data_IF_540268871930
#
_entry.id   IF_540268871930
#
_cell.length_a   1.000
_cell.length_b   1.000
_cell.length_c   1.000
_cell.angle_alpha   90.00
_cell.angle_beta   90.00
_cell.angle_gamma   90.00
#
_symmetry.space_group_name_H-M   'P 1'
#
loop_
_entity.id
_entity.type
_entity.pdbx_description
1 polymer ?
2 polymer ?
3 polymer ?
4 non-polymer ?
5 non-polymer ?
6 non-polymer ?
7 non-polymer ?
8 water ?
#
loop_
_entity_poly.entity_id
_entity_poly.type
_entity_poly.pdbx_seq_one_letter_code
_entity_poly.pdbx_strand_id
3 'polyribonucleotide' '(GDP)GCCGGGCGCGGUGGCUCACGCCUGUAAUCCCAGCACUUUGGGAGGCCGAGGCGGGAGGAUCGCGAACACGCGAGACCCCGUCUCUA' ?
#
# COMPACT_ATOMS: atom_id res chain seq x y z
N UNK A 1 -11.42 10.22 7.29
CA UNK A 1 -10.69 9.06 6.77
C UNK A 1 -10.69 7.89 7.76
N UNK A 2 -10.04 6.81 7.37
CA UNK A 2 -9.89 5.64 8.23
C UNK A 2 -8.67 5.81 9.15
N UNK A 3 -8.80 5.36 10.40
CA UNK A 3 -7.69 5.37 11.34
C UNK A 3 -7.22 3.95 11.62
N UNK A 4 -5.90 3.75 11.65
CA UNK A 4 -5.34 2.43 11.95
C UNK A 4 -4.99 2.28 13.43
N UNK A 5 -4.84 3.41 14.11
CA UNK A 5 -4.48 3.42 15.53
C UNK A 5 -5.70 3.81 16.37
N UNK A 6 -6.10 2.90 17.25
CA UNK A 6 -7.34 3.08 18.00
C UNK A 6 -7.37 4.35 18.86
N UNK A 7 -6.34 4.56 19.66
CA UNK A 7 -6.34 5.68 20.60
C UNK A 7 -6.38 7.00 19.84
N UNK A 8 -5.75 7.01 18.67
CA UNK A 8 -5.74 8.20 17.83
C UNK A 8 -7.15 8.49 17.34
N UNK A 9 -7.86 7.44 16.94
CA UNK A 9 -9.25 7.57 16.52
C UNK A 9 -10.11 8.02 17.68
N UNK A 10 -9.91 7.38 18.82
CA UNK A 10 -10.71 7.66 20.02
C UNK A 10 -10.64 9.14 20.37
N UNK A 11 -9.44 9.69 20.37
CA UNK A 11 -9.24 11.08 20.75
C UNK A 11 -9.83 12.04 19.73
N UNK A 12 -9.60 11.79 18.44
CA UNK A 12 -10.16 12.62 17.38
C UNK A 12 -11.68 12.52 17.39
N UNK A 13 -12.20 11.32 17.60
CA UNK A 13 -13.65 11.11 17.60
C UNK A 13 -14.33 11.86 18.75
N UNK A 14 -13.72 11.81 19.93
CA UNK A 14 -14.25 12.51 21.08
C UNK A 14 -14.18 14.03 20.90
N UNK A 15 -13.10 14.52 20.32
CA UNK A 15 -12.93 15.94 20.04
C UNK A 15 -14.04 16.43 19.13
N UNK A 16 -14.34 15.62 18.12
CA UNK A 16 -15.33 15.98 17.11
C UNK A 16 -16.71 16.06 17.73
N UNK A 17 -17.01 15.10 18.59
CA UNK A 17 -18.30 15.11 19.29
C UNK A 17 -18.44 16.37 20.14
N UNK A 18 -17.44 16.64 20.97
CA UNK A 18 -17.49 17.75 21.90
C UNK A 18 -17.58 19.11 21.19
N UNK A 19 -17.08 19.16 19.96
CA UNK A 19 -17.09 20.41 19.20
C UNK A 19 -18.51 20.83 18.88
N UNK A 20 -19.40 19.85 18.69
CA UNK A 20 -20.80 20.15 18.41
C UNK A 20 -21.65 18.88 18.57
N UNK A 21 -22.06 18.58 19.82
CA UNK A 21 -22.78 17.34 20.14
C UNK A 21 -24.01 17.05 19.29
N UNK A 22 -24.83 18.08 19.00
CA UNK A 22 -26.07 17.85 18.27
C UNK A 22 -25.83 17.47 16.80
N UNK A 23 -24.71 17.94 16.23
CA UNK A 23 -24.41 17.65 14.83
C UNK A 23 -23.77 16.26 14.63
N UNK A 24 -23.21 15.71 15.69
CA UNK A 24 -22.48 14.44 15.58
C UNK A 24 -23.41 13.22 15.60
N UNK A 25 -22.98 12.16 14.92
CA UNK A 25 -23.61 10.86 15.07
C UNK A 25 -22.54 9.78 15.14
N UNK A 26 -22.85 8.73 15.90
CA UNK A 26 -21.94 7.62 16.13
C UNK A 26 -22.58 6.36 15.60
N UNK A 27 -21.90 5.70 14.68
CA UNK A 27 -22.46 4.57 13.96
C UNK A 27 -21.59 3.33 14.17
N UNK A 28 -22.23 2.20 14.47
CA UNK A 28 -21.54 0.91 14.56
C UNK A 28 -22.09 0.01 13.46
N UNK A 29 -21.21 -0.77 12.85
CA UNK A 29 -21.62 -1.77 11.87
C UNK A 29 -20.90 -3.09 12.12
N UNK A 30 -21.68 -4.14 12.38
CA UNK A 30 -21.12 -5.44 12.71
C UNK A 30 -21.52 -6.51 11.69
N UNK A 31 -20.50 -7.18 11.15
CA UNK A 31 -20.71 -8.29 10.24
C UNK A 31 -20.09 -9.57 10.81
N UNK A 32 -20.93 -10.40 11.40
CA UNK A 32 -20.47 -11.66 11.99
C UNK A 32 -19.87 -12.56 10.91
N UNK A 33 -20.55 -12.66 9.78
CA UNK A 33 -20.13 -13.55 8.70
C UNK A 33 -18.71 -13.25 8.23
N UNK A 34 -18.36 -11.96 8.19
CA UNK A 34 -17.04 -11.52 7.75
C UNK A 34 -16.08 -11.37 8.92
N UNK A 35 -16.61 -11.36 10.14
CA UNK A 35 -15.80 -11.20 11.33
C UNK A 35 -15.14 -9.83 11.39
N UNK A 36 -15.91 -8.78 11.13
CA UNK A 36 -15.38 -7.42 11.31
C UNK A 36 -16.38 -6.48 11.93
N UNK A 37 -15.84 -5.37 12.43
CA UNK A 37 -16.61 -4.37 13.13
C UNK A 37 -16.10 -3.01 12.67
N UNK A 38 -17.02 -2.07 12.53
CA UNK A 38 -16.67 -0.73 12.09
C UNK A 38 -17.35 0.28 13.00
N UNK A 39 -16.63 1.34 13.35
CA UNK A 39 -17.20 2.45 14.09
C UNK A 39 -16.89 3.75 13.37
N UNK A 40 -17.87 4.64 13.34
CA UNK A 40 -17.70 5.95 12.72
C UNK A 40 -18.28 7.07 13.58
N UNK A 41 -17.57 8.17 13.65
CA UNK A 41 -18.12 9.42 14.15
C UNK A 41 -18.01 10.48 13.07
N UNK A 42 -19.13 11.13 12.77
CA UNK A 42 -19.19 12.13 11.71
C UNK A 42 -20.12 13.28 12.08
N UNK A 43 -19.80 14.47 11.59
CA UNK A 43 -20.68 15.64 11.71
C UNK A 43 -21.06 16.14 10.31
N UNK A 44 -20.81 15.28 9.31
CA UNK A 44 -21.08 15.55 7.88
C UNK A 44 -20.13 16.57 7.24
N UNK A 45 -19.17 17.05 8.02
CA UNK A 45 -18.05 17.82 7.50
C UNK A 45 -16.83 16.91 7.45
N UNK A 46 -16.66 16.11 8.51
CA UNK A 46 -15.62 15.09 8.55
C UNK A 46 -16.22 13.76 8.96
N UNK A 47 -15.59 12.67 8.52
CA UNK A 47 -16.01 11.32 8.86
C UNK A 47 -14.81 10.55 9.38
N UNK A 48 -14.84 10.24 10.68
CA UNK A 48 -13.73 9.53 11.31
C UNK A 48 -14.11 8.08 11.44
N UNK A 49 -13.30 7.20 10.86
CA UNK A 49 -13.63 5.78 10.76
C UNK A 49 -12.53 4.88 11.33
N UNK A 50 -12.94 3.86 12.09
CA UNK A 50 -12.03 2.84 12.59
C UNK A 50 -12.64 1.47 12.29
N UNK A 51 -11.94 0.69 11.46
CA UNK A 51 -12.41 -0.64 11.08
C UNK A 51 -11.47 -1.70 11.63
N UNK A 52 -12.02 -2.82 12.09
CA UNK A 52 -11.21 -3.83 12.73
C UNK A 52 -11.74 -5.25 12.54
N UNK A 53 -10.85 -6.22 12.71
CA UNK A 53 -11.23 -7.62 12.79
C UNK A 53 -10.58 -8.27 14.01
N UNK A 54 -10.05 -7.44 14.92
CA UNK A 54 -9.41 -7.92 16.15
C UNK A 54 -10.40 -7.88 17.31
N UNK A 55 -10.53 -9.00 18.01
CA UNK A 55 -11.55 -9.14 19.06
C UNK A 55 -11.32 -8.21 20.24
N UNK A 56 -10.07 -7.84 20.50
CA UNK A 56 -9.78 -6.94 21.62
C UNK A 56 -10.41 -5.57 21.43
N UNK A 57 -10.66 -5.18 20.17
CA UNK A 57 -11.23 -3.88 19.87
C UNK A 57 -12.73 -3.79 20.19
N UNK A 58 -13.40 -4.94 20.31
CA UNK A 58 -14.83 -4.95 20.60
C UNK A 58 -15.12 -4.27 21.94
N UNK A 59 -14.33 -4.59 22.96
CA UNK A 59 -14.49 -3.97 24.27
C UNK A 59 -14.17 -2.49 24.19
N UNK A 60 -13.11 -2.15 23.47
CA UNK A 60 -12.70 -0.76 23.28
C UNK A 60 -13.80 0.06 22.59
N UNK A 61 -14.37 -0.51 21.54
CA UNK A 61 -15.39 0.21 20.78
C UNK A 61 -16.68 0.31 21.57
N UNK A 62 -17.01 -0.76 22.31
CA UNK A 62 -18.20 -0.77 23.14
C UNK A 62 -18.11 0.27 24.25
N UNK A 63 -16.97 0.32 24.94
CA UNK A 63 -16.77 1.32 25.99
C UNK A 63 -16.86 2.74 25.41
N UNK A 64 -16.20 2.93 24.27
CA UNK A 64 -16.22 4.22 23.56
C UNK A 64 -17.65 4.65 23.28
N UNK A 65 -18.41 3.76 22.63
CA UNK A 65 -19.80 3.99 22.28
C UNK A 65 -20.61 4.32 23.55
N UNK A 66 -20.29 3.61 24.62
CA UNK A 66 -20.95 3.79 25.90
C UNK A 66 -20.65 5.14 26.54
N UNK A 67 -19.38 5.55 26.50
CA UNK A 67 -18.97 6.82 27.08
C UNK A 67 -19.63 8.00 26.37
N UNK A 68 -19.71 7.93 25.04
CA UNK A 68 -20.31 9.03 24.29
C UNK A 68 -21.79 9.11 24.60
N UNK A 69 -22.43 7.96 24.80
CA UNK A 69 -23.83 7.93 25.18
C UNK A 69 -24.06 8.65 26.51
N UNK A 70 -23.18 8.43 27.49
CA UNK A 70 -23.34 9.07 28.78
C UNK A 70 -23.17 10.59 28.65
N UNK A 71 -22.26 11.01 27.77
CA UNK A 71 -22.03 12.43 27.56
C UNK A 71 -23.27 13.08 26.95
N UNK A 72 -23.89 12.38 25.99
CA UNK A 72 -25.06 12.90 25.30
C UNK A 72 -26.25 13.19 26.21
N UNK A 73 -26.36 12.42 27.29
CA UNK A 73 -27.49 12.53 28.20
C UNK A 73 -27.15 13.37 29.43
N UNK A 74 -25.92 13.88 29.50
CA UNK A 74 -25.54 14.79 30.59
C UNK A 74 -25.94 16.23 30.24
N UNK A 75 -26.77 16.83 31.08
CA UNK A 75 -27.24 18.19 30.86
C UNK A 75 -26.13 19.22 31.10
N UNK A 76 -26.09 20.24 30.26
CA UNK A 76 -25.08 21.30 30.39
C UNK A 76 -25.38 22.19 31.59
N UNK B 1 -39.73 0.12 14.05
CA UNK B 1 -40.55 1.10 14.73
C UNK B 1 -39.98 1.50 16.08
N UNK B 2 -40.50 2.59 16.63
CA UNK B 2 -40.06 3.07 17.92
C UNK B 2 -40.60 2.18 19.04
N UNK B 3 -39.82 2.04 20.12
CA UNK B 3 -40.24 1.24 21.25
C UNK B 3 -39.52 1.64 22.54
N UNK B 4 -40.01 1.15 23.67
CA UNK B 4 -39.37 1.39 24.95
C UNK B 4 -37.97 0.76 24.96
N UNK B 5 -37.07 1.36 25.73
CA UNK B 5 -35.66 1.01 25.68
C UNK B 5 -35.41 -0.47 25.98
N UNK B 6 -36.28 -1.06 26.80
CA UNK B 6 -36.10 -2.45 27.21
C UNK B 6 -36.48 -3.39 26.07
N UNK B 7 -37.52 -3.03 25.33
CA UNK B 7 -37.95 -3.85 24.22
C UNK B 7 -36.96 -3.71 23.07
N UNK B 8 -36.37 -2.52 22.96
CA UNK B 8 -35.32 -2.28 21.96
C UNK B 8 -34.18 -3.26 22.13
N UNK B 9 -33.76 -3.49 23.37
CA UNK B 9 -32.65 -4.41 23.64
C UNK B 9 -33.00 -5.86 23.22
N UNK B 10 -34.22 -6.27 23.49
CA UNK B 10 -34.68 -7.59 23.09
C UNK B 10 -34.67 -7.72 21.56
N UNK B 11 -35.21 -6.72 20.88
CA UNK B 11 -35.27 -6.74 19.42
C UNK B 11 -33.89 -6.60 18.80
N UNK B 12 -32.99 -5.88 19.47
CA UNK B 12 -31.62 -5.77 19.00
C UNK B 12 -30.92 -7.12 19.03
N UNK B 13 -31.09 -7.85 20.11
CA UNK B 13 -30.54 -9.21 20.21
C UNK B 13 -31.02 -10.05 19.04
N UNK B 14 -32.32 -10.01 18.77
CA UNK B 14 -32.90 -10.76 17.66
C UNK B 14 -32.27 -10.36 16.33
N UNK B 15 -32.00 -9.07 16.17
CA UNK B 15 -31.41 -8.58 14.93
C UNK B 15 -30.01 -9.18 14.73
N UNK B 16 -29.19 -9.16 15.79
CA UNK B 16 -27.87 -9.78 15.75
C UNK B 16 -27.98 -11.24 15.37
N UNK B 17 -28.94 -11.93 15.98
CA UNK B 17 -29.14 -13.36 15.72
C UNK B 17 -29.54 -13.61 14.27
N UNK B 18 -30.42 -12.76 13.74
CA UNK B 18 -30.88 -12.89 12.36
C UNK B 18 -29.73 -12.67 11.37
N UNK B 19 -28.80 -11.79 11.72
CA UNK B 19 -27.70 -11.42 10.83
C UNK B 19 -26.40 -12.16 11.13
N UNK B 20 -26.50 -13.29 11.82
CA UNK B 20 -25.30 -14.03 12.20
C UNK B 20 -24.73 -14.76 10.98
N UNK B 21 -25.62 -15.32 10.17
CA UNK B 21 -25.21 -16.08 8.99
C UNK B 21 -24.89 -15.17 7.81
N UNK B 22 -25.49 -13.98 7.81
CA UNK B 22 -25.31 -13.05 6.70
C UNK B 22 -25.85 -11.67 7.07
N UNK B 23 -25.23 -10.62 6.53
CA UNK B 23 -25.76 -9.28 6.67
C UNK B 23 -25.06 -8.43 7.71
N UNK B 24 -25.35 -7.13 7.66
CA UNK B 24 -24.76 -6.14 8.56
C UNK B 24 -25.77 -5.65 9.58
N UNK B 25 -25.33 -5.50 10.82
CA UNK B 25 -26.11 -4.85 11.85
C UNK B 25 -25.59 -3.43 12.04
N UNK B 26 -26.42 -2.45 11.73
CA UNK B 26 -26.09 -1.05 11.92
C UNK B 26 -26.71 -0.54 13.21
N UNK B 27 -25.94 0.20 14.00
CA UNK B 27 -26.47 0.89 15.19
C UNK B 27 -26.01 2.33 15.18
N UNK B 28 -26.96 3.25 15.29
CA UNK B 28 -26.66 4.68 15.26
C UNK B 28 -27.07 5.35 16.58
N UNK B 29 -26.18 6.17 17.11
CA UNK B 29 -26.40 6.87 18.37
C UNK B 29 -26.22 8.37 18.16
N UNK B 30 -27.20 9.14 18.64
CA UNK B 30 -27.15 10.61 18.54
C UNK B 30 -27.82 11.26 19.74
N UNK B 31 -27.37 12.46 20.09
CA UNK B 31 -28.06 13.28 21.06
C UNK B 31 -29.41 13.69 20.47
N UNK B 32 -30.45 13.67 21.30
CA UNK B 32 -31.82 13.95 20.85
C UNK B 32 -32.44 15.04 21.72
N UNK B 33 -32.98 16.07 21.08
CA UNK B 33 -33.49 17.24 21.79
C UNK B 33 -35.02 17.25 21.90
N UNK B 34 -35.65 16.14 21.51
CA UNK B 34 -37.08 15.99 21.71
C UNK B 34 -37.96 16.52 20.58
N UNK B 35 -37.35 16.97 19.50
CA UNK B 35 -38.13 17.52 18.38
C UNK B 35 -38.97 16.41 17.76
N UNK B 36 -40.12 16.79 17.21
CA UNK B 36 -41.02 15.84 16.54
C UNK B 36 -41.51 16.42 15.21
N UNK B 37 -40.84 17.46 14.75
CA UNK B 37 -41.19 18.11 13.49
C UNK B 37 -39.95 18.78 12.93
N UNK B 38 -40.01 19.24 11.67
CA UNK B 38 -38.82 19.90 11.09
C UNK B 38 -38.50 21.23 11.76
N UNK B 39 -37.22 21.61 11.75
CA UNK B 39 -36.78 22.85 12.37
C UNK B 39 -35.73 23.55 11.50
N UNK B 48 -40.69 24.70 20.66
CA UNK B 48 -40.79 23.64 21.65
C UNK B 48 -39.73 23.79 22.72
N UNK B 49 -39.74 22.90 23.70
CA UNK B 49 -38.76 22.89 24.79
C UNK B 49 -37.72 21.81 24.53
N UNK B 50 -36.50 22.21 24.10
CA UNK B 50 -35.49 21.20 23.79
C UNK B 50 -34.97 20.42 25.00
N UNK B 51 -34.89 19.10 24.86
CA UNK B 51 -34.37 18.23 25.91
C UNK B 51 -32.85 18.16 25.84
N UNK B 52 -32.20 18.14 27.00
CA UNK B 52 -30.74 18.17 27.06
C UNK B 52 -30.17 16.94 27.77
N UNK B 53 -31.04 15.97 28.07
CA UNK B 53 -30.62 14.76 28.79
C UNK B 53 -31.12 13.48 28.11
N UNK B 54 -31.23 13.53 26.78
CA UNK B 54 -31.71 12.40 26.01
C UNK B 54 -30.84 12.12 24.79
N UNK B 55 -30.78 10.85 24.41
CA UNK B 55 -30.17 10.44 23.16
C UNK B 55 -31.12 9.48 22.48
N UNK B 56 -30.88 9.20 21.21
CA UNK B 56 -31.66 8.20 20.50
C UNK B 56 -30.73 7.14 19.97
N UNK B 57 -31.25 5.93 19.86
CA UNK B 57 -30.55 4.85 19.19
C UNK B 57 -31.45 4.28 18.12
N UNK B 58 -30.85 3.92 16.99
CA UNK B 58 -31.55 3.20 15.94
C UNK B 58 -30.74 1.99 15.57
N UNK B 59 -31.42 0.89 15.24
CA UNK B 59 -30.73 -0.28 14.72
C UNK B 59 -31.48 -0.83 13.51
N UNK B 60 -30.72 -1.40 12.59
CA UNK B 60 -31.30 -1.93 11.37
C UNK B 60 -30.33 -2.85 10.66
N UNK B 61 -30.87 -3.82 9.94
CA UNK B 61 -30.10 -4.64 9.03
C UNK B 61 -30.28 -4.13 7.59
N UNK B 62 -30.92 -2.96 7.45
CA UNK B 62 -31.18 -2.37 6.14
C UNK B 62 -32.57 -2.69 5.61
N UNK B 63 -33.30 -3.52 6.35
CA UNK B 63 -34.68 -3.86 6.02
C UNK B 63 -35.57 -3.61 7.23
N UNK B 64 -35.28 -4.30 8.34
CA UNK B 64 -36.02 -4.09 9.58
C UNK B 64 -35.40 -2.96 10.40
N UNK B 65 -36.24 -2.15 11.03
CA UNK B 65 -35.78 -1.00 11.81
C UNK B 65 -36.37 -1.04 13.20
N UNK B 66 -35.55 -0.68 14.18
CA UNK B 66 -36.00 -0.47 15.55
C UNK B 66 -35.33 0.78 16.11
N UNK B 67 -36.01 1.47 17.02
CA UNK B 67 -35.47 2.69 17.62
C UNK B 67 -35.99 2.90 19.02
N UNK B 68 -35.24 3.67 19.81
CA UNK B 68 -35.67 4.03 21.15
C UNK B 68 -34.99 5.32 21.58
N UNK B 69 -35.49 5.87 22.68
CA UNK B 69 -34.92 7.07 23.29
C UNK B 69 -34.50 6.72 24.71
N UNK B 70 -33.27 7.06 25.05
CA UNK B 70 -32.74 6.81 26.38
C UNK B 70 -32.41 8.13 27.05
N UNK B 71 -32.98 8.34 28.24
CA UNK B 71 -32.75 9.56 29.00
C UNK B 71 -31.76 9.30 30.11
N UNK B 72 -31.32 10.37 30.76
CA UNK B 72 -30.41 10.27 31.87
C UNK B 72 -31.03 9.45 32.99
N UNK B 73 -32.37 9.35 32.99
CA UNK B 73 -33.06 8.60 34.02
C UNK B 73 -32.98 7.08 33.83
N UNK B 74 -32.70 6.63 32.60
CA UNK B 74 -32.65 5.20 32.31
C UNK B 74 -31.30 4.75 31.75
N UNK B 75 -30.34 5.66 31.67
CA UNK B 75 -29.06 5.35 31.05
C UNK B 75 -28.25 4.28 31.81
N UNK B 76 -28.32 4.28 33.14
CA UNK B 76 -27.58 3.28 33.93
C UNK B 76 -28.00 1.85 33.60
N UNK B 77 -29.29 1.56 33.78
CA UNK B 77 -29.80 0.22 33.50
C UNK B 77 -29.62 -0.12 32.03
N UNK B 78 -29.84 0.87 31.15
CA UNK B 78 -29.73 0.61 29.72
C UNK B 78 -28.29 0.25 29.36
N UNK B 79 -27.33 1.04 29.85
CA UNK B 79 -25.92 0.77 29.61
C UNK B 79 -25.52 -0.64 30.05
N UNK B 80 -25.98 -1.04 31.23
CA UNK B 80 -25.60 -2.33 31.80
C UNK B 80 -25.98 -3.44 30.83
N UNK B 81 -27.21 -3.38 30.34
CA UNK B 81 -27.73 -4.42 29.47
C UNK B 81 -27.11 -4.30 28.08
N UNK B 82 -26.98 -3.06 27.62
CA UNK B 82 -26.53 -2.77 26.27
C UNK B 82 -25.07 -3.19 26.08
N UNK B 83 -24.22 -2.85 27.04
CA UNK B 83 -22.80 -3.21 26.95
C UNK B 83 -22.62 -4.72 26.98
N UNK B 84 -23.39 -5.38 27.85
CA UNK B 84 -23.41 -6.84 27.89
C UNK B 84 -23.88 -7.43 26.58
N UNK B 85 -24.89 -6.81 25.97
CA UNK B 85 -25.45 -7.30 24.71
C UNK B 85 -24.38 -7.24 23.61
N UNK B 86 -23.70 -6.11 23.52
CA UNK B 86 -22.72 -5.91 22.46
C UNK B 86 -21.57 -6.90 22.60
N UNK B 87 -21.05 -7.06 23.81
CA UNK B 87 -19.95 -7.98 24.06
C UNK B 87 -20.32 -9.43 23.75
N UNK B 88 -21.55 -9.80 24.06
CA UNK B 88 -21.99 -11.19 23.88
C UNK B 88 -22.30 -11.52 22.41
N UNK B 89 -22.79 -10.55 21.65
CA UNK B 89 -23.24 -10.82 20.29
C UNK B 89 -22.19 -10.56 19.20
N UNK B 90 -21.20 -9.72 19.51
CA UNK B 90 -20.14 -9.42 18.56
C UNK B 90 -18.93 -10.29 18.85
N UNK B 91 -19.11 -11.60 18.65
CA UNK B 91 -18.12 -12.60 19.03
C UNK B 91 -17.42 -13.23 17.82
N UNK B 92 -17.55 -12.64 16.65
CA UNK B 92 -17.04 -13.26 15.43
C UNK B 92 -15.64 -12.86 15.02
N UNK B 93 -14.97 -12.03 15.83
CA UNK B 93 -13.69 -11.46 15.44
C UNK B 93 -12.51 -12.27 15.98
N UNK B 94 -11.33 -12.01 15.42
CA UNK B 94 -10.10 -12.65 15.85
C UNK B 94 -9.15 -11.65 16.48
N UNK D 1 14.26 -5.86 -4.78
CA UNK D 1 12.98 -5.18 -5.04
C UNK D 1 13.16 -4.01 -6.00
N UNK D 2 12.05 -3.34 -6.31
CA UNK D 2 12.08 -2.16 -7.16
C UNK D 2 12.30 -0.90 -6.33
N UNK D 3 12.97 0.08 -6.93
CA UNK D 3 13.27 1.36 -6.26
C UNK D 3 12.50 2.49 -6.93
N UNK D 4 12.01 3.42 -6.11
CA UNK D 4 11.17 4.51 -6.59
C UNK D 4 11.98 5.66 -7.18
N UNK D 5 13.19 5.85 -6.69
CA UNK D 5 14.06 6.92 -7.16
C UNK D 5 15.40 6.37 -7.62
N UNK D 6 16.00 7.05 -8.58
CA UNK D 6 17.29 6.61 -9.12
C UNK D 6 18.42 6.83 -8.13
N UNK D 7 18.38 7.94 -7.41
CA UNK D 7 19.43 8.28 -6.46
C UNK D 7 19.54 7.19 -5.38
N UNK D 8 18.40 6.65 -4.97
CA UNK D 8 18.36 5.58 -3.99
C UNK D 8 18.90 4.29 -4.56
N UNK D 9 18.46 3.95 -5.78
CA UNK D 9 18.85 2.71 -6.43
C UNK D 9 20.35 2.66 -6.71
N UNK D 10 20.87 3.77 -7.25
CA UNK D 10 22.28 3.86 -7.64
C UNK D 10 23.20 3.57 -6.45
N UNK D 11 22.86 4.14 -5.29
CA UNK D 11 23.64 3.97 -4.08
C UNK D 11 23.65 2.51 -3.65
N UNK D 12 22.45 1.93 -3.54
CA UNK D 12 22.30 0.54 -3.12
C UNK D 12 22.98 -0.42 -4.10
N UNK D 13 23.01 -0.02 -5.37
CA UNK D 13 23.55 -0.88 -6.42
C UNK D 13 25.08 -0.91 -6.36
N UNK D 14 25.70 0.27 -6.35
CA UNK D 14 27.15 0.37 -6.22
C UNK D 14 27.62 -0.35 -4.96
N UNK D 15 26.85 -0.19 -3.89
CA UNK D 15 27.18 -0.79 -2.60
C UNK D 15 27.17 -2.32 -2.68
N UNK D 16 26.38 -2.86 -3.59
CA UNK D 16 26.23 -4.30 -3.71
C UNK D 16 27.33 -4.94 -4.55
N UNK D 17 27.75 -4.26 -5.62
CA UNK D 17 28.80 -4.77 -6.48
C UNK D 17 30.13 -4.86 -5.73
N UNK D 18 30.38 -3.87 -4.88
CA UNK D 18 31.63 -3.79 -4.14
C UNK D 18 31.76 -4.88 -3.09
N UNK D 19 30.66 -5.58 -2.82
CA UNK D 19 30.66 -6.66 -1.82
C UNK D 19 31.35 -7.90 -2.37
N UNK D 20 31.05 -8.23 -3.63
CA UNK D 20 31.64 -9.39 -4.28
C UNK D 20 31.52 -9.24 -5.80
N UNK D 21 32.58 -8.72 -6.45
CA UNK D 21 32.52 -8.44 -7.90
C UNK D 21 32.24 -9.67 -8.75
N UNK D 22 32.94 -10.77 -8.47
CA UNK D 22 32.85 -11.96 -9.31
C UNK D 22 31.48 -12.63 -9.23
N UNK D 23 30.69 -12.26 -8.23
CA UNK D 23 29.38 -12.87 -8.02
C UNK D 23 28.24 -12.01 -8.58
N UNK D 24 28.54 -10.75 -8.87
CA UNK D 24 27.53 -9.79 -9.29
C UNK D 24 27.40 -9.69 -10.81
N UNK D 25 26.23 -9.26 -11.28
CA UNK D 25 26.01 -9.03 -12.70
C UNK D 25 25.05 -7.86 -12.89
N UNK D 26 25.31 -7.07 -13.92
CA UNK D 26 24.54 -5.87 -14.20
C UNK D 26 23.80 -6.04 -15.51
N UNK D 27 22.48 -6.04 -15.46
CA UNK D 27 21.65 -6.26 -16.65
C UNK D 27 20.85 -5.02 -17.02
N UNK D 28 20.87 -4.68 -18.30
CA UNK D 28 19.99 -3.67 -18.86
C UNK D 28 18.99 -4.35 -19.78
N UNK D 29 17.74 -3.89 -19.75
CA UNK D 29 16.72 -4.37 -20.67
C UNK D 29 15.98 -3.17 -21.25
N UNK D 30 16.01 -3.03 -22.57
CA UNK D 30 15.37 -1.91 -23.24
C UNK D 30 14.30 -2.40 -24.22
N UNK D 31 13.09 -1.87 -24.05
CA UNK D 31 11.96 -2.20 -24.91
C UNK D 31 11.42 -0.95 -25.58
N UNK D 32 11.87 -0.71 -26.80
CA UNK D 32 11.48 0.46 -27.58
C UNK D 32 9.96 0.49 -27.78
N UNK D 33 9.38 -0.66 -28.08
CA UNK D 33 7.96 -0.74 -28.40
C UNK D 33 7.06 -0.35 -27.23
N UNK D 34 7.56 -0.51 -26.00
CA UNK D 34 6.83 -0.11 -24.81
C UNK D 34 7.38 1.18 -24.23
N UNK D 35 8.46 1.68 -24.83
CA UNK D 35 9.08 2.92 -24.41
C UNK D 35 9.52 2.91 -22.96
N UNK D 36 10.18 1.82 -22.55
CA UNK D 36 10.71 1.76 -21.20
C UNK D 36 12.06 1.04 -21.09
N UNK D 37 12.73 1.28 -19.97
CA UNK D 37 14.07 0.79 -19.72
C UNK D 37 14.12 0.21 -18.32
N UNK D 38 14.84 -0.89 -18.18
CA UNK D 38 15.03 -1.55 -16.89
C UNK D 38 16.50 -1.80 -16.66
N UNK D 39 16.94 -1.64 -15.41
CA UNK D 39 18.31 -1.95 -15.04
C UNK D 39 18.31 -2.74 -13.73
N UNK D 40 19.17 -3.76 -13.67
CA UNK D 40 19.25 -4.63 -12.51
C UNK D 40 20.68 -4.94 -12.10
N UNK D 41 20.91 -4.97 -10.80
CA UNK D 41 22.16 -5.49 -10.25
C UNK D 41 21.79 -6.59 -9.27
N UNK D 42 22.42 -7.75 -9.45
CA UNK D 42 22.12 -8.89 -8.60
C UNK D 42 23.34 -9.77 -8.38
N UNK D 43 23.33 -10.52 -7.27
CA UNK D 43 24.36 -11.50 -6.98
C UNK D 43 23.72 -12.84 -6.63
N UNK D 44 22.46 -12.99 -7.05
CA UNK D 44 21.66 -14.19 -6.81
C UNK D 44 21.29 -14.40 -5.34
N UNK D 45 21.51 -13.37 -4.52
CA UNK D 45 21.05 -13.36 -3.14
C UNK D 45 20.06 -12.20 -3.01
N UNK D 46 20.39 -11.08 -3.62
CA UNK D 46 19.52 -9.92 -3.67
C UNK D 46 19.42 -9.44 -5.11
N UNK D 47 18.28 -8.87 -5.47
CA UNK D 47 18.06 -8.34 -6.80
C UNK D 47 17.56 -6.90 -6.71
N UNK D 48 18.43 -5.96 -7.08
CA UNK D 48 18.07 -4.55 -7.07
C UNK D 48 17.59 -4.17 -8.47
N UNK D 49 16.41 -3.58 -8.55
CA UNK D 49 15.78 -3.28 -9.84
C UNK D 49 15.33 -1.83 -9.89
N UNK D 50 15.43 -1.22 -11.06
CA UNK D 50 14.95 0.13 -11.29
C UNK D 50 14.32 0.23 -12.68
N UNK D 51 13.00 0.35 -12.72
CA UNK D 51 12.28 0.47 -13.98
C UNK D 51 11.87 1.92 -14.20
N UNK D 52 11.95 2.37 -15.45
CA UNK D 52 11.66 3.76 -15.76
C UNK D 52 11.23 3.96 -17.20
N UNK D 53 10.43 4.99 -17.43
CA UNK D 53 10.01 5.40 -18.76
C UNK D 53 10.39 6.87 -19.01
N UNK D 54 11.16 7.45 -18.09
CA UNK D 54 11.58 8.83 -18.20
C UNK D 54 12.90 8.93 -18.95
N UNK D 55 12.93 9.75 -20.00
CA UNK D 55 14.10 9.88 -20.87
C UNK D 55 15.31 10.44 -20.12
N UNK D 56 15.06 11.26 -19.10
CA UNK D 56 16.15 11.85 -18.33
C UNK D 56 16.97 10.77 -17.61
N UNK D 57 16.38 9.60 -17.42
CA UNK D 57 17.06 8.51 -16.73
C UNK D 57 18.03 7.74 -17.64
N UNK D 58 17.90 7.93 -18.94
CA UNK D 58 18.78 7.24 -19.89
C UNK D 58 20.24 7.58 -19.63
N UNK D 59 20.56 8.87 -19.58
CA UNK D 59 21.92 9.32 -19.31
C UNK D 59 22.41 8.79 -17.98
N UNK D 60 21.57 8.88 -16.96
CA UNK D 60 21.91 8.43 -15.61
C UNK D 60 22.28 6.95 -15.62
N UNK D 61 21.43 6.15 -16.23
CA UNK D 61 21.64 4.71 -16.29
C UNK D 61 22.87 4.37 -17.12
N UNK D 62 23.04 5.08 -18.23
CA UNK D 62 24.19 4.88 -19.09
C UNK D 62 25.49 5.21 -18.36
N UNK D 63 25.48 6.35 -17.66
CA UNK D 63 26.64 6.79 -16.89
C UNK D 63 26.95 5.79 -15.77
N UNK D 64 25.88 5.22 -15.20
CA UNK D 64 26.01 4.23 -14.14
C UNK D 64 26.67 2.95 -14.66
N UNK D 65 26.21 2.51 -15.82
CA UNK D 65 26.74 1.31 -16.47
C UNK D 65 28.23 1.48 -16.76
N UNK D 66 28.59 2.64 -17.27
CA UNK D 66 29.97 2.95 -17.61
C UNK D 66 30.88 2.94 -16.39
N UNK D 67 30.41 3.55 -15.31
CA UNK D 67 31.16 3.58 -14.05
C UNK D 67 31.52 2.17 -13.60
N UNK D 68 30.53 1.28 -13.63
CA UNK D 68 30.71 -0.10 -13.20
C UNK D 68 31.68 -0.86 -14.10
N UNK D 69 31.68 -0.53 -15.38
CA UNK D 69 32.55 -1.18 -16.35
C UNK D 69 34.01 -0.91 -16.01
N UNK D 70 34.30 0.30 -15.53
CA UNK D 70 35.66 0.71 -15.21
C UNK D 70 36.18 0.05 -13.94
N UNK D 71 35.27 -0.26 -13.02
CA UNK D 71 35.66 -0.88 -11.75
C UNK D 71 35.94 -2.36 -11.92
N UNK D 72 35.40 -2.96 -12.98
CA UNK D 72 35.58 -4.38 -13.23
C UNK D 72 36.94 -4.68 -13.85
N UNK D 73 37.68 -3.63 -14.20
CA UNK D 73 39.00 -3.78 -14.81
C UNK D 73 40.06 -2.95 -14.09
N UNK E 1 27.45 -14.89 -30.97
CA UNK E 1 28.81 -15.39 -31.06
C UNK E 1 29.82 -14.42 -30.46
N UNK E 2 31.00 -14.94 -30.16
CA UNK E 2 32.07 -14.11 -29.60
C UNK E 2 32.69 -13.28 -30.71
N UNK E 3 33.04 -12.04 -30.38
CA UNK E 3 33.66 -11.14 -31.35
C UNK E 3 34.46 -10.06 -30.64
N UNK E 4 35.24 -9.31 -31.43
CA UNK E 4 36.05 -8.23 -30.89
C UNK E 4 35.16 -7.06 -30.48
N UNK E 5 35.69 -6.20 -29.62
CA UNK E 5 34.91 -5.13 -29.02
C UNK E 5 34.30 -4.19 -30.07
N UNK E 6 35.00 -4.03 -31.18
CA UNK E 6 34.60 -3.10 -32.23
C UNK E 6 33.39 -3.64 -32.99
N UNK E 7 33.40 -4.95 -33.22
CA UNK E 7 32.32 -5.60 -33.96
C UNK E 7 31.10 -5.77 -33.05
N UNK E 8 31.37 -5.95 -31.77
CA UNK E 8 30.30 -6.07 -30.79
C UNK E 8 29.41 -4.85 -30.82
N UNK E 9 30.02 -3.67 -30.87
CA UNK E 9 29.27 -2.42 -30.89
C UNK E 9 28.42 -2.32 -32.14
N UNK E 10 28.99 -2.72 -33.27
CA UNK E 10 28.29 -2.66 -34.55
C UNK E 10 27.07 -3.57 -34.54
N UNK E 11 27.26 -4.79 -34.05
CA UNK E 11 26.17 -5.77 -34.00
C UNK E 11 25.14 -5.38 -32.96
N UNK E 12 25.58 -4.73 -31.89
CA UNK E 12 24.67 -4.28 -30.85
C UNK E 12 23.76 -3.17 -31.40
N UNK E 13 24.30 -2.34 -32.27
CA UNK E 13 23.50 -1.32 -32.93
C UNK E 13 22.39 -1.98 -33.76
N UNK E 14 22.75 -3.02 -34.50
CA UNK E 14 21.78 -3.75 -35.31
C UNK E 14 20.70 -4.38 -34.43
N UNK E 15 21.11 -4.84 -33.27
CA UNK E 15 20.19 -5.50 -32.35
C UNK E 15 19.13 -4.50 -31.89
N UNK E 16 19.55 -3.31 -31.48
CA UNK E 16 18.62 -2.25 -31.12
C UNK E 16 17.67 -1.92 -32.26
N UNK E 17 18.22 -1.78 -33.46
CA UNK E 17 17.41 -1.44 -34.64
C UNK E 17 16.46 -2.56 -34.99
N UNK E 18 16.88 -3.79 -34.75
CA UNK E 18 16.05 -4.96 -35.03
C UNK E 18 14.84 -5.02 -34.09
N UNK E 19 14.99 -4.42 -32.90
CA UNK E 19 13.99 -4.55 -31.85
C UNK E 19 13.21 -3.25 -31.57
N UNK E 20 13.02 -2.41 -32.58
CA UNK E 20 12.29 -1.16 -32.40
C UNK E 20 10.78 -1.35 -32.50
N UNK E 21 10.37 -2.37 -33.24
CA UNK E 21 8.95 -2.65 -33.42
C UNK E 21 8.47 -3.75 -32.47
N UNK E 22 9.42 -4.52 -31.94
CA UNK E 22 9.09 -5.62 -31.05
C UNK E 22 10.37 -6.21 -30.45
N UNK E 23 10.27 -6.70 -29.21
CA UNK E 23 11.36 -7.42 -28.58
C UNK E 23 12.13 -6.63 -27.53
N UNK E 24 12.89 -7.36 -26.71
CA UNK E 24 13.70 -6.75 -25.66
C UNK E 24 15.18 -6.81 -26.04
N UNK E 25 15.91 -5.73 -25.76
CA UNK E 25 17.37 -5.75 -25.87
C UNK E 25 17.97 -5.92 -24.48
N UNK E 26 18.53 -7.11 -24.24
CA UNK E 26 19.20 -7.40 -22.98
C UNK E 26 20.71 -7.17 -23.12
N UNK E 27 21.29 -6.45 -22.17
CA UNK E 27 22.74 -6.27 -22.14
C UNK E 27 23.24 -6.59 -20.74
N UNK E 28 24.15 -7.56 -20.65
CA UNK E 28 24.65 -8.04 -19.37
C UNK E 28 26.15 -7.77 -19.22
N UNK E 29 26.53 -7.19 -18.09
CA UNK E 29 27.92 -6.82 -17.82
C UNK E 29 28.42 -7.53 -16.56
N UNK E 30 29.53 -8.25 -16.68
CA UNK E 30 30.13 -8.96 -15.55
C UNK E 30 31.65 -8.89 -15.57
N UNK E 31 32.25 -9.02 -14.39
CA UNK E 31 33.69 -9.15 -14.30
C UNK E 31 34.07 -10.54 -14.77
N UNK E 32 35.15 -10.64 -15.55
CA UNK E 32 35.58 -11.90 -16.13
C UNK E 32 36.99 -12.23 -15.67
N UNK E 33 37.19 -13.48 -15.24
CA UNK E 33 38.45 -13.89 -14.62
C UNK E 33 39.34 -14.70 -15.56
N UNK E 34 38.86 -14.95 -16.78
CA UNK E 34 39.64 -15.63 -17.79
C UNK E 34 39.34 -17.10 -17.96
N UNK E 35 38.52 -17.65 -17.06
CA UNK E 35 38.21 -19.09 -17.08
C UNK E 35 37.63 -19.54 -18.42
N UNK E 36 37.95 -20.77 -18.81
CA UNK E 36 37.36 -21.41 -19.98
C UNK E 36 36.82 -22.78 -19.60
N UNK E 37 36.71 -23.02 -18.30
CA UNK E 37 36.29 -24.32 -17.78
C UNK E 37 35.34 -24.11 -16.62
N UNK E 38 34.58 -25.14 -16.25
CA UNK E 38 33.75 -25.01 -15.04
C UNK E 38 34.60 -25.02 -13.78
N UNK E 39 34.44 -24.00 -12.95
CA UNK E 39 35.18 -23.88 -11.69
C UNK E 39 34.25 -24.10 -10.51
N UNK E 50 43.53 -16.21 -11.94
CA UNK E 50 42.40 -15.48 -12.54
C UNK E 50 42.73 -14.02 -12.79
N UNK E 51 42.23 -13.48 -13.90
CA UNK E 51 42.52 -12.10 -14.30
C UNK E 51 41.64 -11.10 -13.57
N UNK E 52 42.21 -9.95 -13.21
CA UNK E 52 41.50 -8.91 -12.48
C UNK E 52 41.36 -7.64 -13.33
N UNK E 53 41.61 -7.77 -14.64
CA UNK E 53 41.61 -6.62 -15.53
C UNK E 53 40.65 -6.78 -16.70
N UNK E 54 39.67 -7.67 -16.57
CA UNK E 54 38.74 -7.96 -17.66
C UNK E 54 37.28 -7.98 -17.21
N UNK E 55 36.40 -7.73 -18.17
CA UNK E 55 34.96 -7.88 -17.97
C UNK E 55 34.37 -8.31 -19.30
N UNK E 56 33.22 -8.96 -19.26
CA UNK E 56 32.56 -9.42 -20.48
C UNK E 56 31.20 -8.78 -20.61
N UNK E 57 30.83 -8.48 -21.85
CA UNK E 57 29.49 -8.01 -22.17
C UNK E 57 28.79 -9.05 -23.03
N UNK E 58 27.50 -9.24 -22.79
CA UNK E 58 26.66 -10.06 -23.66
C UNK E 58 25.45 -9.23 -24.05
N UNK E 59 24.98 -9.44 -25.28
CA UNK E 59 23.73 -8.84 -25.71
C UNK E 59 22.90 -9.88 -26.43
N UNK E 60 21.59 -9.76 -26.31
CA UNK E 60 20.68 -10.67 -26.96
C UNK E 60 19.26 -10.12 -26.96
N UNK E 61 18.43 -10.66 -27.86
CA UNK E 61 16.99 -10.47 -27.79
C UNK E 61 16.29 -11.81 -27.57
N UNK E 62 17.04 -12.76 -27.01
CA UNK E 62 16.51 -14.08 -26.72
C UNK E 62 16.69 -15.07 -27.87
N UNK E 63 17.25 -14.60 -28.99
CA UNK E 63 17.48 -15.44 -30.17
C UNK E 63 18.88 -15.18 -30.74
N UNK E 64 19.11 -13.96 -31.20
CA UNK E 64 20.44 -13.53 -31.60
C UNK E 64 21.28 -13.28 -30.36
N UNK E 65 22.57 -13.60 -30.44
CA UNK E 65 23.46 -13.51 -29.30
C UNK E 65 24.81 -12.97 -29.74
N UNK E 66 25.32 -11.98 -29.01
CA UNK E 66 26.67 -11.47 -29.23
C UNK E 66 27.40 -11.23 -27.91
N UNK E 67 28.71 -11.43 -27.90
CA UNK E 67 29.53 -11.22 -26.71
C UNK E 67 30.93 -10.72 -27.04
N UNK E 68 31.56 -10.08 -26.06
CA UNK E 68 32.92 -9.60 -26.20
C UNK E 68 33.55 -9.40 -24.83
N UNK E 69 34.88 -9.46 -24.78
CA UNK E 69 35.62 -9.24 -23.54
C UNK E 69 36.38 -7.92 -23.65
N UNK E 70 36.26 -7.09 -22.63
CA UNK E 70 36.89 -5.78 -22.61
C UNK E 70 37.92 -5.74 -21.49
N UNK E 71 39.14 -5.30 -21.82
CA UNK E 71 40.22 -5.20 -20.85
C UNK E 71 40.56 -3.74 -20.55
N UNK E 72 41.47 -3.55 -19.59
CA UNK E 72 41.92 -2.22 -19.20
C UNK E 72 42.47 -1.44 -20.37
N UNK E 73 43.04 -2.16 -21.33
CA UNK E 73 43.66 -1.53 -22.50
C UNK E 73 42.66 -0.77 -23.34
N UNK E 74 41.49 -1.37 -23.58
CA UNK E 74 40.51 -0.77 -24.48
C UNK E 74 39.30 -0.18 -23.78
N UNK E 75 39.22 -0.35 -22.45
CA UNK E 75 38.01 0.05 -21.72
C UNK E 75 37.70 1.54 -21.86
N UNK E 76 38.75 2.35 -21.92
CA UNK E 76 38.58 3.80 -22.01
C UNK E 76 37.86 4.19 -23.30
N UNK E 77 38.35 3.69 -24.43
CA UNK E 77 37.74 3.94 -25.72
C UNK E 77 36.39 3.23 -25.83
N UNK E 78 36.34 1.98 -25.40
CA UNK E 78 35.14 1.19 -25.55
C UNK E 78 33.98 1.75 -24.72
N UNK E 79 34.29 2.25 -23.53
CA UNK E 79 33.26 2.77 -22.63
C UNK E 79 32.60 4.03 -23.20
N UNK E 80 33.40 4.89 -23.84
CA UNK E 80 32.89 6.11 -24.44
C UNK E 80 32.03 5.78 -25.66
N UNK E 81 32.48 4.81 -26.45
CA UNK E 81 31.74 4.40 -27.65
C UNK E 81 30.43 3.75 -27.26
N UNK E 82 30.51 2.88 -26.24
CA UNK E 82 29.34 2.18 -25.73
C UNK E 82 28.31 3.16 -25.18
N UNK E 83 28.78 4.13 -24.42
CA UNK E 83 27.90 5.18 -23.88
C UNK E 83 27.15 5.91 -24.98
N UNK E 84 27.88 6.34 -26.00
CA UNK E 84 27.29 7.04 -27.13
C UNK E 84 26.25 6.18 -27.85
N UNK E 85 26.50 4.88 -27.94
CA UNK E 85 25.57 3.96 -28.59
C UNK E 85 24.25 3.89 -27.83
N UNK E 86 24.33 3.72 -26.52
CA UNK E 86 23.15 3.60 -25.68
C UNK E 86 22.29 4.87 -25.75
N UNK E 87 22.93 6.02 -25.64
CA UNK E 87 22.22 7.29 -25.76
C UNK E 87 21.54 7.40 -27.12
N UNK E 88 22.22 6.91 -28.15
CA UNK E 88 21.73 7.03 -29.52
C UNK E 88 20.52 6.15 -29.78
N UNK E 89 20.58 4.91 -29.29
CA UNK E 89 19.60 3.90 -29.65
C UNK E 89 18.42 3.76 -28.69
N UNK E 90 18.56 4.33 -27.49
CA UNK E 90 17.51 4.26 -26.48
C UNK E 90 16.75 5.58 -26.40
N UNK E 91 16.07 5.92 -27.48
CA UNK E 91 15.43 7.22 -27.63
C UNK E 91 13.90 7.13 -27.58
N UNK E 92 13.39 6.07 -26.96
CA UNK E 92 11.96 5.79 -26.99
C UNK E 92 11.21 6.15 -25.72
N UNK E 93 11.88 6.80 -24.78
CA UNK E 93 11.24 7.15 -23.52
C UNK E 93 10.60 8.54 -23.57
N UNK E 94 9.68 8.80 -22.64
CA UNK E 94 8.99 10.08 -22.57
C UNK E 94 9.76 11.05 -21.68
X LIG G 1 -27.67 3.68 8.62
X LIG G 1 -26.59 3.85 9.23
X LIG G 1 -27.85 4.39 7.60
X LIG G 1 -28.69 2.69 9.07
X LIG G 1 -29.63 3.20 9.29
X LIG G 1 -28.85 1.95 8.29
X LIG G 1 -28.33 2.19 9.97
X LIG H 1 -48.17 11.30 0.40
X LIG H 1 -47.90 11.49 -1.03
X LIG H 1 -48.29 12.61 1.04
X LIG H 1 -49.42 10.57 0.57
X LIG H 1 -47.07 10.54 1.01
X LIG I 1 -36.00 8.28 17.40
X LIG I 1 -36.66 7.59 16.39
X LIG I 1 -36.78 8.66 18.60
X LIG I 1 -38.09 9.04 18.43
X LIG I 1 -38.77 9.68 19.43
X LIG I 1 -40.26 9.65 19.38
X LIG I 1 -40.88 8.42 19.31
X LIG J 1 -16.61 15.41 -4.18
X LIG K 1 -43.25 2.77 -3.31
X LIG L 1 -32.32 11.89 1.77
X LIG M 1 19.39 -12.68 -20.03
X LIG M 1 18.79 -13.67 -19.54
X LIG M 1 19.62 -11.73 -19.26
X LIG M 1 19.78 -12.65 -21.47
X LIG M 1 19.30 -11.82 -21.98
X LIG M 1 20.86 -12.55 -21.55
X LIG M 1 19.48 -13.59 -21.96
X LIG N 1 25.83 -33.83 -27.38
X LIG N 1 25.94 -32.37 -27.34
X LIG N 1 24.58 -34.24 -26.74
X LIG N 1 25.84 -34.29 -28.77
X LIG N 1 26.95 -34.40 -26.65
X LIG O 1 20.44 -23.51 -16.02
#
# INVERSE_FOLDING_TARGET
PQYQTWEEFSRAAEKLYLADPMKARVVLKYRHSDGNLCVKVTDDLVSLVYKTDQAQDVKKIEKFHSQLMRLMVAKEARNVTMETE
GAMESEQFLTELTRLFQKCRTSGSVYITLKKYDGRTKPIPKKGTVEGFEPADNKCLLRATDGKKKISTVVSSKEVNKFQMAYSNLLRANMDGLK
PQYQTWEEFSRAAEKLYLADPMKARVVLKYRHSDGNLCVKVTDDLVSLVYKTDQAQDVKKIEKFHSQLMRLMVAKEARNVTMETE
GAMESEQFLTELTRLFQKCRTSGSVYITLKKYDGRTKPIPKKGTVEGFEPADNKCLLRATDGKKKISTVVSSKEVNKFQMAYSNLLRANMDGLK
ACT C O OXT CH3 H1 H2 H3
SO4 S O1 O2 O3 O4
PEG C1 O1 C2 O2 C3 C4 O4
MG MG
MG MG
MG MG
ACT C O OXT CH3 H1 H2 H3
SO4 S O1 O2 O3 O4
MG MG
#
